data_IF_266045828212
#
_entry.id   IF_266045828212
#
_cell.length_a   1.000
_cell.length_b   1.000
_cell.length_c   1.000
_cell.angle_alpha   90.00
_cell.angle_beta   90.00
_cell.angle_gamma   90.00
#
_symmetry.space_group_name_H-M   'P 1'
#
loop_
_entity.id
_entity.type
_entity.pdbx_description
1 polymer ?
#
# COMPACT_ATOMS: atom_id res chain seq x y z
N UNK A 1 -0.82 -17.49 6.21
CA UNK A 1 -1.17 -16.23 7.13
C UNK A 1 -0.84 -15.26 6.28
N UNK A 2 -0.92 -14.16 6.05
CA UNK A 2 -0.54 -13.04 5.05
C UNK A 2 0.51 -12.60 5.96
N UNK A 3 1.98 -11.74 5.05
CA UNK A 3 2.91 -10.88 5.56
C UNK A 3 2.54 -9.63 5.74
N UNK A 4 1.42 -8.93 5.35
CA UNK A 4 1.11 -7.34 5.11
C UNK A 4 0.45 -7.40 6.42
N UNK A 5 0.57 -6.10 7.20
CA UNK A 5 0.02 -6.13 8.69
C UNK A 5 -0.88 -4.75 8.69
N UNK A 6 -1.90 -4.13 8.40
CA UNK A 6 -2.15 -2.52 8.60
C UNK A 6 -1.85 -2.44 9.88
N UNK A 7 -1.16 -1.09 10.69
CA UNK A 7 -0.70 -0.88 11.97
C UNK A 7 -1.41 0.03 12.33
N UNK A 8 -2.00 0.98 11.41
CA UNK A 8 -2.86 2.33 11.75
C UNK A 8 -3.75 2.44 10.33
N UNK A 9 -4.24 3.27 10.46
CA UNK A 9 -5.56 4.19 9.56
C UNK A 9 -6.02 5.28 10.33
N UNK A 10 -5.62 6.58 9.28
CA UNK A 10 -6.51 7.88 10.01
C UNK A 10 -7.97 7.31 10.14
N UNK A 11 -8.62 8.05 10.95
CA UNK A 11 -10.23 8.29 10.26
C UNK A 11 -10.71 8.78 9.14
N UNK A 12 -10.18 9.79 8.40
CA UNK A 12 -10.41 10.04 6.93
C UNK A 12 -9.85 9.43 6.12
N UNK A 13 -9.08 8.20 6.13
CA UNK A 13 -8.19 7.37 5.13
C UNK A 13 -7.58 8.05 4.61
N UNK A 14 -7.07 9.15 4.91
CA UNK A 14 -5.93 10.01 4.19
C UNK A 14 -4.82 9.62 4.49
N UNK A 15 -4.34 9.14 5.77
CA UNK A 15 -3.07 8.28 6.47
C UNK A 15 -3.05 6.63 6.32
N UNK A 16 -2.27 5.59 6.21
CA UNK A 16 -2.10 4.22 6.61
C UNK A 16 -0.98 4.11 6.92
N UNK A 17 -0.29 3.83 7.88
CA UNK A 17 0.80 2.72 8.15
C UNK A 17 0.70 0.94 7.99
N UNK A 18 1.51 0.66 7.06
CA UNK A 18 1.38 -0.57 6.84
C UNK A 18 2.74 -1.52 7.14
N UNK A 19 3.23 -2.80 7.29
CA UNK A 19 4.09 -3.26 7.50
C UNK A 19 4.14 -5.10 7.19
N UNK A 20 4.92 -4.72 6.21
CA UNK A 20 5.54 -6.11 5.32
C UNK A 20 6.36 -6.76 6.45
N UNK A 21 6.07 -8.33 7.14
CA UNK A 21 6.96 -8.56 7.99
C UNK A 21 7.93 -9.93 6.85
N UNK A 22 8.91 -9.52 7.18
CA UNK A 22 10.08 -10.12 6.30
C UNK A 22 9.53 -11.44 7.34
N UNK A 23 10.55 -12.23 6.03
CA UNK A 23 10.35 -14.09 6.33
C UNK A 23 10.57 -15.00 5.40
N UNK A 24 10.57 -16.23 5.83
CA UNK A 24 11.37 -17.05 5.46
C UNK A 24 10.68 -17.24 3.65
N UNK A 25 9.51 -17.35 3.82
CA UNK A 25 8.55 -17.41 3.00
C UNK A 25 8.22 -16.07 1.58
N UNK A 26 8.78 -14.89 1.89
CA UNK A 26 8.99 -13.49 1.10
C UNK A 26 10.31 -13.47 0.93
N UNK A 27 11.42 -14.21 0.60
CA UNK A 27 12.68 -13.75 0.33
C UNK A 27 12.65 -14.20 -1.07
N UNK A 28 14.03 -13.56 -1.64
CA UNK A 28 14.56 -14.32 -3.33
C UNK A 28 15.85 -15.02 -2.84
N UNK A 29 16.34 -15.18 -3.85
CA UNK A 29 17.70 -16.25 -3.56
C UNK A 29 18.53 -15.46 -2.81
N UNK A 30 18.72 -14.67 -2.88
CA UNK A 30 19.63 -14.14 -1.85
C UNK A 30 19.16 -13.45 -0.55
N UNK A 31 18.24 -14.04 -0.41
CA UNK A 31 17.92 -14.08 0.97
C UNK A 31 17.22 -12.95 1.71
N UNK A 32 17.07 -11.52 0.60
CA UNK A 32 16.71 -10.65 0.82
C UNK A 32 15.41 -10.65 0.48
N UNK A 33 14.23 -9.39 1.03
CA UNK A 33 12.81 -9.92 0.35
C UNK A 33 12.81 -9.61 -0.68
N UNK A 34 11.50 -10.61 -1.29
CA UNK A 34 11.13 -10.54 -2.79
C UNK A 34 10.56 -9.30 -3.47
N UNK A 35 11.36 -8.74 -4.24
CA UNK A 35 10.39 -7.31 -4.64
C UNK A 35 8.95 -7.96 -5.16
N UNK A 36 8.22 -8.61 -5.63
CA UNK A 36 7.22 -9.09 -5.73
C UNK A 36 6.42 -9.29 -4.36
N UNK A 37 6.77 -9.71 -3.30
CA UNK A 37 6.33 -8.81 -2.16
C UNK A 37 5.95 -7.81 -1.72
N UNK A 38 6.98 -6.68 -2.33
CA UNK A 38 6.95 -5.35 -2.14
C UNK A 38 5.79 -5.08 -2.68
N UNK A 39 5.87 -5.36 -4.06
CA UNK A 39 4.42 -4.79 -4.95
C UNK A 39 3.41 -5.17 -4.37
N UNK A 40 3.20 -6.46 -4.03
CA UNK A 40 1.78 -6.67 -3.17
C UNK A 40 1.54 -6.15 -2.18
N UNK A 41 2.57 -5.75 -1.22
CA UNK A 41 2.37 -4.37 -0.40
C UNK A 41 1.88 -3.32 -0.25
N UNK A 42 2.04 -2.97 -2.07
CA UNK A 42 2.27 -1.59 -2.53
C UNK A 42 0.75 -1.47 -2.64
N UNK A 43 0.33 -2.12 -3.19
CA UNK A 43 -0.31 -2.38 -4.53
C UNK A 43 -2.28 -1.97 -3.73
N UNK A 44 -2.64 -2.90 -2.83
CA UNK A 44 -4.15 -2.61 -2.47
C UNK A 44 -4.46 -1.72 -1.85
N UNK A 45 -3.17 -0.62 -1.17
CA UNK A 45 -3.86 0.23 -0.19
C UNK A 45 -3.89 1.67 -0.75
N UNK A 46 -3.39 2.16 -1.57
CA UNK A 46 -4.05 3.38 -2.77
C UNK A 46 -5.45 3.33 -2.52
N UNK A 47 -5.71 2.29 -3.89
CA UNK A 47 -7.43 2.25 -4.67
C UNK A 47 -8.21 1.86 -3.11
N UNK A 48 -7.79 1.36 -2.10
CA UNK A 48 -8.65 1.12 -0.93
C UNK A 48 -8.81 2.36 -0.80
N UNK A 49 -7.91 3.41 -0.07
CA UNK A 49 -7.70 4.43 0.81
C UNK A 49 -8.79 5.53 -0.07
N UNK A 50 -8.25 5.63 -1.14
CA UNK A 50 -9.09 6.43 -2.33
C UNK A 50 -10.66 6.03 -2.05
N UNK A 51 -11.24 4.87 -2.23
CA UNK A 51 -12.52 4.31 -2.45
C UNK A 51 -13.29 5.07 -0.96
N UNK A 52 -12.36 4.68 -0.15
CA UNK A 52 -12.96 4.92 1.44
C UNK A 52 -13.21 6.46 1.46
N UNK A 53 -12.36 7.26 0.89
CA UNK A 53 -12.38 8.86 1.07
C UNK A 53 -13.43 9.48 -0.04
N UNK A 54 -14.04 8.65 -1.21
CA UNK A 54 -14.70 9.29 -2.00
C UNK A 54 -15.97 8.76 -1.49
N UNK A 55 -16.29 7.64 -1.05
CA UNK A 55 -17.79 6.85 -0.48
C UNK A 55 -18.09 7.85 0.68
N UNK A 56 -16.95 8.34 1.84
CA UNK A 56 -17.48 8.91 2.58
C UNK A 56 -18.27 10.69 2.39
N UNK A 57 -17.77 11.16 0.96
CA UNK A 57 -18.08 12.11 0.32
C UNK A 57 -20.00 11.62 -0.33
N UNK A 58 -20.22 10.69 -0.20
CA UNK A 58 -21.69 9.69 -0.47
C UNK A 58 -21.60 9.73 -2.32
N UNK A 59 -20.38 9.27 -2.92
CA UNK A 59 -20.23 8.84 -3.70
C UNK A 59 -19.33 7.35 -4.07
N UNK A 60 -20.63 6.14 -4.63
CA UNK A 60 -20.68 5.12 -4.69
C UNK A 60 -19.96 4.66 -6.12
N UNK A 61 -18.36 4.22 -5.90
CA UNK A 61 -17.50 3.71 -7.39
C UNK A 61 -16.71 2.70 -6.81
N UNK A 62 -15.90 2.09 -8.17
CA UNK A 62 -15.32 1.18 -8.00
C UNK A 62 -13.86 2.04 -8.34
N UNK A 63 -13.17 1.30 -7.35
CA UNK A 63 -11.38 1.83 -7.96
C UNK A 63 -10.41 0.79 -8.05
N UNK A 64 -9.75 0.70 -9.53
CA UNK A 64 -8.56 0.12 -9.76
C UNK A 64 -7.30 0.48 -10.53
N UNK A 65 -6.40 -0.07 -9.83
CA UNK A 65 -4.72 0.31 -10.17
C UNK A 65 -4.89 0.25 -11.89
N UNK A 66 -4.84 1.30 -12.58
CA UNK A 66 -4.76 1.45 -13.99
C UNK A 66 -3.07 0.57 -13.95
N UNK A 67 -1.77 1.24 -13.38
CA UNK A 67 -0.89 0.98 -13.26
C UNK A 67 -0.15 1.53 -12.00
N UNK A 68 0.99 0.89 -11.63
CA UNK A 68 2.12 0.74 -10.66
C UNK A 68 3.39 0.97 -10.72
N UNK A 69 4.07 2.32 -10.72
CA UNK A 69 5.52 2.22 -10.99
C UNK A 69 5.91 2.23 -9.37
N UNK A 70 7.76 0.72 -9.81
CA UNK A 70 7.96 0.56 -8.59
C UNK A 70 9.81 0.79 -8.98
N UNK A 71 9.95 1.80 -7.94
CA UNK A 71 11.64 1.12 -8.33
C UNK A 71 12.65 0.98 -7.23
N UNK A 72 13.78 -0.03 -7.44
CA UNK A 72 13.80 -0.67 -5.84
C UNK A 72 15.31 -0.40 -5.78
N UNK A 73 15.21 0.80 -5.10
CA UNK A 73 16.97 1.47 -4.95
C UNK A 73 17.79 0.43 -4.11
N UNK A 74 17.22 -0.18 -3.11
CA UNK A 74 18.41 -0.71 -2.15
C UNK A 74 17.76 -2.12 -1.56
N UNK A 75 18.13 -3.10 -1.46
CA UNK A 75 18.13 -4.53 -0.76
C UNK A 75 17.35 -4.20 0.69
N UNK A 76 16.59 -5.11 0.72
CA UNK A 76 15.60 -5.01 2.14
C UNK A 76 16.34 -6.65 2.46
N UNK A 77 16.48 -6.35 3.89
CA UNK A 77 17.00 -7.67 4.97
C UNK A 77 15.78 -7.80 5.66
N UNK A 78 15.31 -6.54 6.55
CA UNK A 78 14.13 -6.48 7.69
C UNK A 78 12.74 -6.19 7.33
N UNK A 79 11.98 -6.22 7.77
CA UNK A 79 10.49 -5.82 8.07
C UNK A 79 10.37 -4.38 7.09
N UNK A 80 9.50 -4.10 6.55
CA UNK A 80 9.35 -2.86 5.73
C UNK A 80 8.56 -2.14 5.95
N UNK A 81 8.30 -0.80 6.34
CA UNK A 81 6.94 -0.23 7.00
C UNK A 81 6.93 1.19 5.75
N UNK A 82 5.54 0.84 5.41
CA UNK A 82 5.32 1.93 3.90
C UNK A 82 4.03 2.69 5.01
N UNK A 83 4.32 4.02 4.52
CA UNK A 83 3.19 5.26 5.29
C UNK A 83 2.90 5.48 3.86
N UNK A 84 1.32 5.19 3.60
CA UNK A 84 0.65 5.48 2.57
C UNK A 84 -0.22 6.99 3.39
N UNK A 85 -0.13 8.13 2.06
CA UNK A 85 -0.98 9.26 2.21
C UNK A 85 -1.65 9.62 1.11
N UNK A 86 -2.60 10.53 0.76
CA UNK A 86 -3.58 10.64 -0.03
C UNK A 86 -3.43 12.29 0.30
N UNK A 87 -3.36 12.86 -0.80
CA UNK A 87 -3.50 14.50 -0.25
C UNK A 87 -5.15 14.92 -0.86
N UNK A 88 -5.65 15.88 -0.93
CA UNK A 88 -7.02 16.83 -0.83
C UNK A 88 -7.34 16.90 -2.69
N UNK A 89 -5.83 16.84 -3.29
CA UNK A 89 -5.36 17.61 -4.83
C UNK A 89 -6.11 16.01 -5.25
N UNK A 90 -5.08 15.17 -5.21
CA UNK A 90 -5.15 13.81 -5.39
C UNK A 90 -6.69 13.03 -5.45
N UNK A 91 -7.03 13.18 -4.66
CA UNK A 91 -9.09 12.93 -4.08
C UNK A 91 -9.63 13.87 -5.13
N UNK A 92 -9.38 15.05 -5.45
CA UNK A 92 -9.84 15.93 -6.49
C UNK A 92 -9.77 15.65 -7.99
N UNK A 93 -8.87 15.63 -7.92
CA UNK A 93 -8.13 14.56 -10.06
C UNK A 93 -9.20 13.20 -10.12
N UNK A 94 -9.36 12.84 -8.85
CA UNK A 94 -10.31 11.19 -9.02
C UNK A 94 -11.75 11.43 -9.19
N UNK A 95 -12.38 12.75 -8.89
CA UNK A 95 -13.56 13.31 -8.96
C UNK A 95 -14.09 13.41 -10.44
#
# INVERSE_FOLDING_TARGET
MNRIQIISISNDFHEMQVCLKHSFWNRNPNKSVWGGSITSALDPFFPVMMKQIILRRGISTEFYSKAVHVEFLHKVETHLNFHFKIDNMEVKEAL
#
